data_IF_701107248455
#
_entry.id   IF_701107248455
#
_cell.length_a   1.000
_cell.length_b   1.000
_cell.length_c   1.000
_cell.angle_alpha   90.00
_cell.angle_beta   90.00
_cell.angle_gamma   90.00
#
_symmetry.space_group_name_H-M   'P 1'
#
loop_
_entity.id
_entity.type
_entity.pdbx_description
1 polymer ?
#
# COMPACT_ATOMS: atom_id res chain seq x y z
N UNK A 1 8.70 -18.02 -12.64
CA UNK A 1 7.99 -17.21 -12.71
C UNK A 1 6.95 -17.73 -12.28
N UNK A 2 6.38 -17.04 -11.31
CA UNK A 2 4.76 -17.39 -11.01
C UNK A 2 3.85 -17.00 -11.91
N UNK A 3 2.18 -18.01 -11.61
CA UNK A 3 1.59 -17.40 -12.58
C UNK A 3 0.83 -16.04 -12.88
N UNK A 4 0.80 -15.95 -11.77
CA UNK A 4 0.52 -14.21 -11.47
C UNK A 4 1.66 -13.50 -12.37
N UNK A 5 2.92 -13.54 -12.66
CA UNK A 5 4.02 -12.90 -12.91
C UNK A 5 3.64 -12.95 -14.30
N UNK A 6 3.46 -14.11 -14.44
CA UNK A 6 3.18 -14.70 -16.14
C UNK A 6 2.20 -14.14 -16.49
N UNK A 7 1.24 -13.49 -16.27
CA UNK A 7 -0.01 -12.86 -16.76
C UNK A 7 0.41 -11.88 -16.79
N UNK A 8 0.94 -10.98 -16.11
CA UNK A 8 0.87 -9.64 -16.14
C UNK A 8 1.75 -9.28 -17.31
N UNK A 9 2.79 -10.17 -17.81
CA UNK A 9 3.53 -10.21 -18.90
C UNK A 9 3.04 -10.23 -20.18
N UNK A 10 1.73 -11.23 -19.90
CA UNK A 10 0.97 -11.43 -21.35
C UNK A 10 -0.24 -10.40 -21.94
N UNK A 11 -0.36 -9.73 -20.75
CA UNK A 11 -1.91 -8.35 -20.71
C UNK A 11 -1.91 -7.84 -19.11
N UNK A 12 -2.74 -6.75 -19.10
CA UNK A 12 -3.33 -6.00 -18.11
C UNK A 12 -4.32 -6.61 -17.43
N UNK A 13 -3.54 -6.63 -15.73
CA UNK A 13 -4.60 -7.34 -15.03
C UNK A 13 -5.69 -6.78 -14.63
N UNK A 14 -6.82 -6.95 -14.16
CA UNK A 14 -8.06 -6.37 -13.14
C UNK A 14 -8.06 -6.55 -11.73
N UNK A 15 -7.68 -5.61 -10.82
CA UNK A 15 -8.11 -6.08 -9.60
C UNK A 15 -9.50 -5.42 -9.37
N UNK A 16 -9.89 -6.26 -8.44
CA UNK A 16 -11.57 -6.24 -8.01
C UNK A 16 -11.61 -4.61 -7.35
N UNK A 17 -13.30 -4.12 -7.07
CA UNK A 17 -13.17 -2.48 -6.44
C UNK A 17 -13.32 -3.03 -5.02
N UNK A 18 -14.18 -1.96 -4.47
CA UNK A 18 -14.23 -1.72 -2.49
C UNK A 18 -14.68 -2.66 -2.10
N UNK A 19 -14.46 -3.27 -1.24
CA UNK A 19 -14.99 -4.59 -0.75
C UNK A 19 -15.94 -3.69 0.73
N UNK A 20 -15.38 -2.55 1.50
CA UNK A 20 -16.20 -1.69 2.35
C UNK A 20 -17.29 -0.71 1.62
N UNK A 21 -17.46 -0.48 0.58
CA UNK A 21 -18.41 0.07 -0.40
C UNK A 21 -19.35 -1.19 -0.69
N UNK A 22 -19.32 -2.58 -1.26
CA UNK A 22 -20.32 -3.42 -1.29
C UNK A 22 -20.94 -3.79 0.37
N UNK A 23 -19.94 -3.89 1.31
CA UNK A 23 -20.70 -4.27 2.54
C UNK A 23 -21.59 -3.40 3.19
N UNK A 24 -21.40 -1.89 2.87
CA UNK A 24 -22.43 -0.37 3.35
C UNK A 24 -23.84 -1.08 2.45
N UNK A 25 -23.24 -1.47 1.39
CA UNK A 25 -24.77 -1.49 0.07
C UNK A 25 -25.15 -2.83 0.82
N UNK A 26 -24.93 -3.94 1.66
CA UNK A 26 -25.46 -5.05 1.88
C UNK A 26 -26.61 -4.54 3.24
N UNK A 27 -26.56 -3.24 4.09
CA UNK A 27 -27.57 -3.11 4.73
C UNK A 27 -27.47 -3.66 6.16
N UNK A 28 -26.26 -4.15 6.57
CA UNK A 28 -26.04 -5.06 7.71
C UNK A 28 -26.24 -4.33 8.95
N UNK A 29 -26.51 -4.89 9.57
CA UNK A 29 -26.84 -4.78 11.52
C UNK A 29 -25.97 -4.75 12.12
N UNK A 30 -25.96 -4.50 13.52
CA UNK A 30 -24.55 -4.65 14.51
C UNK A 30 -24.93 -6.56 14.61
N UNK A 31 -25.99 -6.80 14.64
CA UNK A 31 -26.45 -8.30 15.14
C UNK A 31 -25.37 -9.00 13.74
N UNK A 32 -25.33 -8.44 12.51
CA UNK A 32 -24.52 -9.01 11.36
C UNK A 32 -23.11 -9.46 11.75
N UNK A 33 -22.34 -8.22 12.52
CA UNK A 33 -21.01 -8.41 12.95
C UNK A 33 -21.17 -9.17 14.28
N UNK A 34 -21.89 -9.53 15.02
CA UNK A 34 -21.47 -10.43 16.01
C UNK A 34 -22.24 -9.51 17.33
N UNK A 35 -22.47 -8.55 16.98
CA UNK A 35 -23.53 -7.36 18.03
C UNK A 35 -22.44 -6.00 18.25
N UNK A 36 -23.13 -5.21 18.97
CA UNK A 36 -23.02 -4.08 18.74
C UNK A 36 -21.42 -3.65 19.03
N UNK A 37 -20.49 -4.16 20.22
CA UNK A 37 -19.23 -4.09 20.47
C UNK A 37 -18.57 -4.28 18.94
N UNK A 38 -18.68 -5.02 17.73
CA UNK A 38 -18.34 -5.71 16.92
C UNK A 38 -18.77 -4.47 15.46
N UNK A 39 -19.81 -4.23 15.67
CA UNK A 39 -20.12 -2.79 14.49
C UNK A 39 -19.23 -2.08 13.79
N UNK A 40 -18.94 -2.16 12.57
CA UNK A 40 -17.90 -1.43 11.59
C UNK A 40 -16.67 -2.15 11.67
N UNK A 41 -16.62 -3.62 12.80
CA UNK A 41 -15.24 -4.03 12.26
C UNK A 41 -15.63 -5.15 10.89
N UNK A 42 -15.43 -4.48 9.61
CA UNK A 42 -15.56 -5.40 8.30
C UNK A 42 -15.09 -6.47 8.37
N UNK A 43 -13.45 -6.84 8.76
CA UNK A 43 -13.24 -7.83 9.25
C UNK A 43 -13.85 -9.13 10.02
N UNK A 44 -14.40 -8.69 11.02
CA UNK A 44 -15.25 -9.41 11.46
C UNK A 44 -16.27 -10.83 10.74
N UNK A 45 -16.89 -9.81 9.79
CA UNK A 45 -17.76 -10.81 9.23
C UNK A 45 -16.93 -11.81 8.07
N UNK A 46 -15.72 -12.29 8.21
CA UNK A 46 -15.34 -13.63 7.68
C UNK A 46 -15.51 -14.70 8.38
N UNK A 47 -16.17 -14.12 9.79
CA UNK A 47 -16.52 -15.64 10.69
C UNK A 47 -18.02 -15.42 10.48
N UNK A 48 -18.93 -14.02 10.99
CA UNK A 48 -20.13 -13.72 10.82
C UNK A 48 -20.95 -14.13 10.07
N UNK A 49 -20.33 -13.41 8.97
CA UNK A 49 -21.17 -13.03 7.75
C UNK A 49 -20.12 -14.02 6.46
N UNK A 50 -19.72 -14.77 6.35
CA UNK A 50 -18.80 -15.68 5.23
C UNK A 50 -19.92 -15.45 3.99
N UNK A 51 -20.89 -15.62 3.96
CA UNK A 51 -21.56 -15.24 2.86
C UNK A 51 -21.93 -14.33 2.00
N UNK A 52 -21.52 -13.55 2.84
CA UNK A 52 -22.07 -12.28 2.27
C UNK A 52 -20.62 -11.33 1.53
N UNK A 53 -19.31 -11.69 2.30
CA UNK A 53 -18.11 -11.49 1.88
C UNK A 53 -17.33 -12.60 0.44
N UNK A 54 -17.91 -13.65 0.55
CA UNK A 54 -18.23 -14.14 -0.79
C UNK A 54 -18.48 -13.90 -2.22
N UNK A 55 -20.65 -13.47 -1.49
CA UNK A 55 -20.86 -12.87 -2.66
C UNK A 55 -20.33 -11.92 -3.19
N UNK A 56 -19.71 -10.23 -2.05
CA UNK A 56 -19.06 -9.68 -2.87
C UNK A 56 -18.08 -10.30 -3.80
N UNK A 57 -16.98 -10.97 -3.65
CA UNK A 57 -15.94 -11.58 -4.28
C UNK A 57 -16.18 -12.23 -5.50
N UNK A 58 -17.08 -13.06 -5.62
CA UNK A 58 -18.21 -13.48 -6.61
C UNK A 58 -18.44 -11.87 -7.53
N UNK A 59 -19.03 -11.27 -7.26
CA UNK A 59 -19.88 -10.43 -8.17
C UNK A 59 -18.63 -9.48 -8.83
N UNK A 60 -17.48 -9.31 -8.29
CA UNK A 60 -16.54 -8.60 -8.71
C UNK A 60 -15.68 -9.72 -10.01
N UNK A 61 -15.78 -11.17 -9.66
CA UNK A 61 -15.08 -11.91 -10.55
C UNK A 61 -16.24 -12.10 -11.77
N UNK A 62 -17.48 -12.14 -11.67
CA UNK A 62 -18.44 -11.97 -12.50
C UNK A 62 -18.42 -10.87 -13.67
N UNK A 63 -17.79 -9.70 -12.61
CA UNK A 63 -17.83 -8.49 -13.00
C UNK A 63 -16.54 -8.25 -14.67
N UNK A 64 -15.38 -9.45 -14.14
CA UNK A 64 -14.96 -9.57 -14.83
C UNK A 64 -13.31 -9.04 -14.38
N UNK A 65 -13.18 -9.18 -12.91
CA UNK A 65 -11.90 -9.14 -12.24
C UNK A 65 -11.03 -10.04 -12.31
N UNK A 66 -9.60 -10.25 -12.76
CA UNK A 66 -9.01 -11.24 -12.87
C UNK A 66 -8.16 -11.52 -11.47
N UNK A 67 -8.20 -10.37 -10.46
CA UNK A 67 -7.95 -10.87 -8.97
C UNK A 67 -9.08 -10.31 -7.92
N UNK A 68 -8.82 -10.96 -6.96
CA UNK A 68 -9.33 -10.06 -5.70
C UNK A 68 -8.37 -10.22 -4.37
N UNK A 69 -9.02 -8.91 -3.58
CA UNK A 69 -8.34 -8.54 -2.72
C UNK A 69 -8.91 -9.19 -1.48
N UNK A 70 -8.26 -9.73 -0.52
CA UNK A 70 -9.09 -10.58 0.48
C UNK A 70 -9.62 -9.38 1.66
N UNK A 71 -10.41 -9.87 2.23
CA UNK A 71 -11.06 -8.85 3.46
C UNK A 71 -10.80 -8.87 4.75
N UNK A 72 -9.60 -8.01 4.66
CA UNK A 72 -8.28 -8.11 5.83
C UNK A 72 -7.60 -6.79 5.67
N UNK A 73 -7.93 -5.70 5.15
CA UNK A 73 -7.43 -4.32 5.30
C UNK A 73 -7.14 -3.80 6.87
N UNK A 74 -8.33 -4.28 7.58
CA UNK A 74 -8.14 -3.93 9.11
C UNK A 74 -7.63 -4.86 9.95
N UNK A 75 -7.11 -5.87 8.99
CA UNK A 75 -6.68 -7.17 10.48
C UNK A 75 -5.26 -7.33 11.06
N UNK A 76 -4.96 -5.93 11.66
CA UNK A 76 -3.67 -5.39 12.37
C UNK A 76 -4.03 -5.73 13.94
N UNK A 77 -3.21 -5.92 14.44
CA UNK A 77 -3.26 -6.57 15.95
C UNK A 77 -4.03 -5.27 16.63
N UNK A 78 -3.67 -3.66 16.49
CA UNK A 78 -3.98 -2.59 17.39
C UNK A 78 -5.39 -2.09 16.72
N UNK A 79 -5.68 -2.56 15.41
CA UNK A 79 -7.18 -2.65 15.01
C UNK A 79 -8.09 -3.27 15.20
N UNK A 80 -8.02 -4.64 15.43
CA UNK A 80 -8.56 -5.80 15.98
C UNK A 80 -8.95 -5.31 17.68
N UNK A 81 -7.97 -4.67 18.14
CA UNK A 81 -7.79 -4.47 19.73
C UNK A 81 -8.79 -3.70 20.00
N UNK A 82 -9.12 -2.40 18.99
CA UNK A 82 -10.14 -1.34 19.67
C UNK A 82 -11.67 -2.10 19.22
N UNK A 83 -11.88 -3.82 18.64
CA UNK A 83 -13.55 -4.51 18.84
C UNK A 83 -13.07 -5.65 20.13
N UNK A 84 -11.79 -5.32 20.40
CA UNK A 84 -11.14 -6.52 21.61
C UNK A 84 -10.74 -7.97 20.59
N UNK A 85 -10.58 -8.01 19.58
CA UNK A 85 -10.35 -8.79 18.65
C UNK A 85 -8.89 -8.93 18.32
N UNK A 86 -7.88 -9.02 19.10
CA UNK A 86 -6.34 -8.75 18.79
C UNK A 86 -6.07 -10.40 18.68
N UNK A 87 -6.43 -11.31 20.02
CA UNK A 87 -6.24 -12.41 20.43
C UNK A 87 -6.39 -13.43 18.80
N UNK A 88 -7.79 -12.97 18.09
CA UNK A 88 -8.32 -13.42 17.18
C UNK A 88 -7.50 -12.97 15.65
N UNK A 89 -7.08 -12.43 15.80
CA UNK A 89 -6.36 -11.72 14.27
C UNK A 89 -5.68 -12.74 13.04
N UNK A 90 -5.28 -14.10 13.86
CA UNK A 90 -4.72 -15.47 12.93
C UNK A 90 -6.44 -15.84 12.40
N UNK A 91 -7.26 -16.10 13.14
CA UNK A 91 -8.70 -17.25 12.31
C UNK A 91 -8.85 -15.90 11.49
N UNK A 92 -9.25 -14.64 12.30
CA UNK A 92 -10.39 -13.78 11.25
C UNK A 92 -9.17 -13.56 10.01
N UNK A 93 -8.14 -13.83 9.74
CA UNK A 93 -7.24 -13.35 8.58
C UNK A 93 -7.22 -14.56 7.92
N UNK A 94 -7.05 -15.83 8.58
CA UNK A 94 -7.09 -17.06 7.26
C UNK A 94 -8.28 -17.54 7.28
N UNK A 95 -9.37 -17.14 7.77
CA UNK A 95 -11.05 -17.44 7.33
C UNK A 95 -11.27 -16.39 6.27
N UNK A 96 -10.70 -15.32 6.14
CA UNK A 96 -10.62 -14.34 4.34
C UNK A 96 -9.87 -14.96 3.73
N UNK A 97 -9.01 -15.26 3.72
CA UNK A 97 -8.04 -15.81 2.88
C UNK A 97 -8.62 -16.75 2.13
N UNK A 98 -9.02 -17.73 3.23
CA UNK A 98 -10.29 -19.27 2.22
C UNK A 98 -11.00 -18.92 1.69
N UNK A 99 -12.05 -17.70 2.33
CA UNK A 99 -13.39 -17.22 1.82
C UNK A 99 -12.87 -16.82 -0.04
N UNK A 100 -11.67 -15.31 0.15
CA UNK A 100 -11.61 -15.57 -1.38
C UNK A 100 -10.98 -16.46 -2.22
N UNK A 101 -10.32 -17.71 -1.68
CA UNK A 101 -9.79 -18.47 -2.71
C UNK A 101 -10.90 -19.08 -2.64
N UNK A 102 -11.88 -19.88 -2.00
CA UNK A 102 -12.67 -20.31 -2.63
C UNK A 102 -13.58 -19.64 -3.45
N UNK A 103 -13.81 -18.18 -3.67
CA UNK A 103 -14.44 -17.38 -4.48
C UNK A 103 -13.67 -17.14 -6.00
N UNK A 104 -12.33 -17.39 -5.84
CA UNK A 104 -11.88 -17.30 -6.93
C UNK A 104 -11.41 -18.37 -7.88
N UNK A 105 -11.33 -18.90 -7.35
CA UNK A 105 -10.92 -20.74 -7.62
C UNK A 105 -9.66 -20.99 -8.70
N UNK A 106 -9.18 -20.30 -9.95
CA UNK A 106 -8.40 -20.12 -10.73
C UNK A 106 -7.98 -19.17 -11.05
N UNK A 107 -8.55 -17.90 -10.17
CA UNK A 107 -8.51 -16.64 -10.46
C UNK A 107 -7.26 -16.37 -9.52
N UNK A 108 -7.09 -14.78 -9.13
CA UNK A 108 -5.64 -14.83 -7.96
C UNK A 108 -6.23 -14.24 -7.17
N UNK A 109 -6.04 -14.49 -5.70
CA UNK A 109 -5.81 -14.02 -4.38
C UNK A 109 -4.56 -12.91 -4.35
N UNK A 110 -5.08 -11.68 -3.63
CA UNK A 110 -4.09 -10.98 -3.21
C UNK A 110 -4.44 -10.77 -1.69
N UNK A 111 -3.62 -11.27 -1.14
CA UNK A 111 -4.02 -10.46 0.29
C UNK A 111 -3.64 -9.35 0.78
N UNK A 112 -4.63 -8.74 1.29
CA UNK A 112 -4.79 -7.38 1.36
C UNK A 112 -4.54 -6.41 2.69
N UNK A 113 -3.65 -5.48 2.87
CA UNK A 113 -2.84 -5.42 4.62
C UNK A 113 -3.39 -3.61 4.58
N UNK A 114 -3.77 -3.54 4.90
CA UNK A 114 -3.87 -1.41 4.87
C UNK A 114 -3.08 -0.95 5.41
N UNK A 115 -2.88 0.42 6.40
CA UNK A 115 -2.03 1.35 6.81
C UNK A 115 -1.81 1.05 8.40
N UNK A 116 -3.18 0.81 8.84
CA UNK A 116 -3.61 0.74 10.37
C UNK A 116 -3.91 2.40 11.00
N UNK A 117 -4.75 2.21 12.20
CA UNK A 117 -4.87 3.57 12.52
C UNK A 117 -3.81 3.98 13.69
N UNK A 118 -2.38 3.52 13.45
CA UNK A 118 -1.54 3.73 14.02
C UNK A 118 -0.33 3.93 12.90
N UNK A 119 1.14 5.41 13.15
CA UNK A 119 2.04 5.77 12.49
C UNK A 119 3.05 5.60 13.23
N UNK A 120 4.15 5.62 12.57
CA UNK A 120 5.24 5.47 12.89
C UNK A 120 5.93 7.27 13.24
N UNK A 121 5.76 8.01 12.30
CA UNK A 121 6.37 9.15 11.59
C UNK A 121 5.20 10.06 11.95
N UNK A 122 3.98 9.79 11.50
CA UNK A 122 2.70 11.16 11.98
C UNK A 122 1.97 10.73 12.98
N UNK A 123 1.68 9.60 13.55
CA UNK A 123 1.00 9.07 14.61
C UNK A 123 2.30 9.17 15.86
N UNK A 124 3.12 8.83 15.79
CA UNK A 124 3.83 8.57 16.95
C UNK A 124 3.84 7.77 17.86
N UNK A 125 2.45 6.75 17.44
CA UNK A 125 2.00 5.49 18.81
C UNK A 125 2.22 4.30 18.28
N UNK A 126 3.29 4.03 17.14
CA UNK A 126 3.37 2.55 17.69
C UNK A 126 4.82 2.65 17.03
N UNK A 127 6.04 1.46 17.86
CA UNK A 127 7.23 1.51 17.14
C UNK A 127 7.48 0.93 15.91
N UNK A 128 8.84 0.69 15.45
CA UNK A 128 8.69 -0.40 14.07
C UNK A 128 8.71 -1.70 14.42
N UNK A 129 9.23 -2.10 15.99
CA UNK A 129 8.86 -3.89 16.13
C UNK A 129 7.47 -4.22 16.19
N UNK A 130 6.73 -3.23 17.21
CA UNK A 130 5.31 -3.45 16.94
C UNK A 130 4.75 -3.60 15.73
N UNK A 131 5.22 -2.68 14.77
CA UNK A 131 4.53 -3.04 13.51
C UNK A 131 4.97 -4.28 12.57
N UNK A 132 6.55 -4.13 12.73
CA UNK A 132 6.63 -5.78 12.19
C UNK A 132 6.40 -6.61 12.06
N UNK A 133 5.95 -6.60 13.81
CA UNK A 133 5.64 -8.22 14.20
C UNK A 133 4.27 -8.44 14.38
N UNK A 134 3.26 -7.51 13.84
CA UNK A 134 1.87 -6.86 13.57
C UNK A 134 1.83 -7.85 12.52
N UNK A 135 2.29 -6.99 11.43
CA UNK A 135 2.10 -7.32 9.90
C UNK A 135 2.73 -8.63 9.28
N UNK A 136 4.14 -9.56 10.30
CA UNK A 136 4.51 -10.36 10.42
C UNK A 136 3.24 -11.36 10.77
N UNK A 137 2.86 -11.36 11.84
CA UNK A 137 1.54 -12.49 12.21
C UNK A 137 0.40 -12.45 10.99
N UNK A 138 -0.17 -10.85 10.42
CA UNK A 138 -1.10 -11.15 8.96
C UNK A 138 -1.08 -11.95 7.90
N UNK A 139 0.51 -11.51 7.67
CA UNK A 139 1.16 -12.37 6.15
C UNK A 139 1.26 -13.94 6.58
N UNK A 140 1.50 -14.07 7.72
CA UNK A 140 1.58 -15.96 8.81
C UNK A 140 0.36 -16.15 8.17
N UNK A 141 -0.67 -15.67 8.55
CA UNK A 141 -2.14 -16.32 8.13
C UNK A 141 -2.75 -16.07 6.47
N UNK A 142 -2.45 -14.89 6.41
CA UNK A 142 -2.59 -14.87 4.82
C UNK A 142 -1.84 -16.28 3.37
N UNK A 143 -0.44 -16.03 3.95
CA UNK A 143 0.27 -17.56 3.39
C UNK A 143 -0.41 -18.39 3.38
N UNK A 144 -0.74 -19.26 5.00
CA UNK A 144 -1.49 -19.91 5.21
C UNK A 144 -2.88 -20.57 4.15
N UNK A 145 -3.62 -19.31 4.78
CA UNK A 145 -4.47 -19.04 3.61
C UNK A 145 -4.54 -19.66 1.82
N UNK A 146 -3.57 -19.52 1.29
CA UNK A 146 -3.22 -19.88 -0.01
C UNK A 146 -3.22 -18.52 -1.01
N UNK A 147 -2.64 -17.17 -0.65
CA UNK A 147 -2.85 -16.58 -0.92
C UNK A 147 -1.69 -16.13 -2.56
N UNK A 148 -1.93 -15.58 -3.63
CA UNK A 148 -1.09 -15.07 -4.56
C UNK A 148 0.07 -14.22 -4.94
N UNK A 149 -0.20 -12.86 -3.64
CA UNK A 149 0.20 -12.08 -3.55
C UNK A 149 0.03 -11.48 -2.17
N UNK A 150 1.18 -10.69 -1.48
CA UNK A 150 0.52 -9.96 -0.03
C UNK A 150 1.05 -8.27 -0.74
N UNK A 151 -0.30 -7.46 -0.33
CA UNK A 151 -0.20 -6.41 -0.74
C UNK A 151 -0.52 -5.06 0.63
N UNK A 152 0.92 -4.51 0.50
CA UNK A 152 0.42 -3.37 1.56
C UNK A 152 0.32 -2.35 1.13
N UNK A 153 -1.50 -1.87 1.21
CA UNK A 153 -2.25 -0.77 0.17
C UNK A 153 -2.09 0.29 1.00
N UNK A 154 -2.93 1.42 0.58
CA UNK A 154 -3.11 2.57 1.30
C UNK A 154 -2.16 3.44 1.73
N UNK A 155 -1.04 2.66 1.55
CA UNK A 155 0.52 3.09 2.55
C UNK A 155 0.88 4.98 2.65
N UNK A 156 0.85 5.28 3.54
CA UNK A 156 0.55 6.62 4.35
C UNK A 156 2.41 6.77 4.59
N UNK A 157 2.91 6.23 5.52
CA UNK A 157 3.89 6.12 6.12
C UNK A 157 4.63 5.60 5.74
N UNK A 158 6.08 5.70 5.01
CA UNK A 158 7.16 5.06 4.30
C UNK A 158 8.42 4.39 5.42
N UNK A 159 7.74 4.95 6.68
CA UNK A 159 8.63 3.76 7.70
C UNK A 159 7.61 2.59 8.62
N UNK A 160 6.45 2.73 8.34
CA UNK A 160 4.99 1.82 8.92
C UNK A 160 5.50 0.72 7.54
N UNK A 161 5.68 1.45 5.90
CA UNK A 161 5.81 0.43 4.86
C UNK A 161 7.31 -0.43 5.31
N UNK A 162 8.23 0.11 5.51
CA UNK A 162 9.40 -0.40 5.94
C UNK A 162 9.26 -2.00 6.66
N UNK A 163 8.79 -1.35 7.69
CA UNK A 163 8.36 -2.00 8.80
C UNK A 163 7.65 -3.40 9.11
N UNK A 164 6.42 -3.02 7.79
CA UNK A 164 5.64 -4.21 7.51
C UNK A 164 6.43 -5.23 6.36
N UNK A 165 6.88 -4.51 5.39
CA UNK A 165 7.54 -5.22 4.32
C UNK A 165 8.27 -5.92 4.52
N UNK A 166 9.47 -5.90 5.63
CA UNK A 166 10.34 -6.93 6.58
C UNK A 166 9.20 -8.41 7.24
N UNK A 167 8.58 -7.67 7.92
CA UNK A 167 7.76 -8.46 8.74
C UNK A 167 6.84 -9.67 7.60
N UNK A 168 6.66 -8.97 6.45
CA UNK A 168 6.14 -10.08 5.30
C UNK A 168 7.20 -10.96 4.48
N UNK A 169 8.39 -10.16 4.62
CA UNK A 169 9.83 -11.01 4.37
C UNK A 169 9.85 -12.11 5.16
N UNK A 170 9.99 -12.09 6.20
CA UNK A 170 10.02 -12.94 7.89
C UNK A 170 9.03 -13.88 7.37
N UNK A 171 7.82 -13.61 7.65
CA UNK A 171 6.57 -14.30 7.10
C UNK A 171 6.62 -15.41 5.67
N UNK A 172 7.05 -14.59 4.93
CA UNK A 172 7.33 -15.63 3.55
C UNK A 172 8.43 -16.84 3.70
N UNK A 173 10.01 -16.43 4.06
CA UNK A 173 10.75 -17.41 4.44
C UNK A 173 10.23 -18.48 5.73
N UNK A 174 9.83 -17.88 6.70
CA UNK A 174 8.95 -18.89 8.02
C UNK A 174 8.15 -20.17 6.91
N UNK A 175 7.17 -19.56 6.31
CA UNK A 175 6.22 -20.25 5.57
C UNK A 175 6.89 -21.29 4.36
N UNK A 176 8.01 -21.15 4.31
CA UNK A 176 8.64 -21.64 2.60
C UNK A 176 7.86 -20.77 1.42
N UNK A 177 6.78 -20.20 1.81
CA UNK A 177 6.25 -19.40 0.57
C UNK A 177 6.82 -18.38 0.00
N UNK A 178 8.24 -18.11 0.20
CA UNK A 178 9.26 -17.63 -0.85
C UNK A 178 8.81 -17.08 -2.34
N UNK A 179 8.57 -17.77 -3.13
CA UNK A 179 7.42 -17.57 -4.50
C UNK A 179 6.14 -16.15 -4.42
N UNK A 180 5.84 -16.30 -3.66
CA UNK A 180 4.51 -15.00 -2.92
C UNK A 180 4.92 -13.25 -3.52
N UNK A 181 4.66 -13.39 -4.25
CA UNK A 181 5.07 -11.44 -4.27
C UNK A 181 5.10 -10.90 -3.38
N UNK A 182 5.33 -9.30 -3.24
CA UNK A 182 5.21 -8.48 -2.38
C UNK A 182 4.47 -7.43 -3.06
N UNK A 183 3.56 -7.29 -2.90
CA UNK A 183 3.29 -5.58 -3.71
C UNK A 183 2.89 -3.92 -2.70
N UNK A 184 3.55 -3.32 -3.53
CA UNK A 184 3.27 -2.07 -1.90
C UNK A 184 2.16 -1.33 -3.44
N UNK A 185 1.05 -0.50 -2.78
CA UNK A 185 0.30 0.80 -3.61
C UNK A 185 0.28 2.16 -1.93
N UNK A 186 0.86 3.04 -2.87
CA UNK A 186 0.63 4.27 -1.91
C UNK A 186 -0.83 4.81 -2.06
N UNK A 187 -1.24 6.41 -0.83
CA UNK A 187 -1.79 6.90 -1.25
C UNK A 187 -0.88 8.27 -1.44
N UNK A 188 -1.27 9.15 -2.06
CA UNK A 188 -0.85 10.58 -2.49
C UNK A 188 -1.97 11.61 -2.29
N UNK A 189 -1.77 12.21 -1.27
CA UNK A 189 -3.00 13.40 -1.01
C UNK A 189 -2.63 14.77 -2.00
N UNK A 190 -3.77 15.34 -2.16
CA UNK A 190 -4.02 16.31 -2.84
C UNK A 190 -2.76 17.06 -3.11
N UNK A 191 -1.97 17.32 -1.96
CA UNK A 191 -0.47 18.33 -2.05
C UNK A 191 0.38 17.85 -2.99
N UNK A 192 0.03 16.53 -3.42
CA UNK A 192 1.06 15.72 -4.08
C UNK A 192 2.54 15.02 -3.35
N UNK A 193 2.38 14.02 -2.24
CA UNK A 193 2.89 13.74 -1.20
C UNK A 193 1.85 12.50 -0.34
N UNK A 194 2.61 11.58 0.51
CA UNK A 194 2.25 10.79 1.08
C UNK A 194 1.90 11.59 2.23
N UNK A 195 0.85 11.19 3.22
CA UNK A 195 0.80 12.01 4.50
C UNK A 195 1.71 12.15 5.41
N UNK A 196 2.97 11.20 5.54
CA UNK A 196 4.41 11.15 6.14
C UNK A 196 5.28 12.04 5.14
N UNK A 197 4.58 12.96 4.42
CA UNK A 197 5.25 14.27 3.84
C UNK A 197 6.32 13.82 2.35
N UNK A 198 6.52 11.83 1.96
CA UNK A 198 7.11 11.57 0.62
C UNK A 198 6.71 11.73 -0.67
N UNK A 199 7.17 12.57 -1.33
CA UNK A 199 6.46 12.37 -2.99
C UNK A 199 6.95 10.97 -3.47
N UNK A 200 6.73 10.48 -4.69
CA UNK A 200 6.51 9.20 -5.18
C UNK A 200 7.51 8.68 -5.85
N UNK A 201 8.96 9.58 -6.39
CA UNK A 201 9.87 9.30 -6.31
C UNK A 201 10.67 8.38 -5.24
N UNK A 202 10.57 9.27 -4.07
CA UNK A 202 11.58 9.27 -2.79
C UNK A 202 10.63 7.82 -2.15
N UNK A 203 9.90 7.83 -1.82
CA UNK A 203 8.79 6.53 -1.92
C UNK A 203 9.89 5.24 -2.48
N UNK A 204 9.57 5.60 -4.02
CA UNK A 204 10.31 4.19 -4.58
C UNK A 204 11.99 3.84 -4.73
N UNK A 205 12.51 5.22 -4.33
CA UNK A 205 13.98 5.25 -3.76
C UNK A 205 13.84 4.60 -2.44
N UNK A 206 13.08 4.43 -1.47
CA UNK A 206 12.48 4.45 -0.25
C UNK A 206 12.95 2.56 -0.28
N UNK A 207 12.03 1.54 -1.13
CA UNK A 207 11.42 0.85 -1.32
C UNK A 207 12.23 -0.27 -2.51
N UNK A 208 13.24 0.41 -2.93
CA UNK A 208 13.23 -0.44 -4.43
C UNK A 208 14.47 -1.64 -4.14
N UNK A 209 14.85 -1.52 -2.72
CA UNK A 209 15.76 -2.45 -2.09
C UNK A 209 15.30 -3.69 -1.42
N UNK A 210 13.74 -3.80 -1.74
CA UNK A 210 13.13 -4.73 -1.13
C UNK A 210 12.39 -5.85 -2.47
N UNK A 211 12.93 -5.25 -3.35
CA UNK A 211 12.48 -6.35 -4.71
C UNK A 211 10.69 -6.57 -4.69
N UNK A 212 10.55 -5.29 -4.79
CA UNK A 212 9.30 -5.37 -4.89
C UNK A 212 8.55 -6.39 -6.06
N UNK A 213 7.49 -7.08 -6.26
CA UNK A 213 6.59 -7.23 -6.96
C UNK A 213 5.73 -6.32 -8.23
N UNK A 214 5.57 -5.26 -7.12
CA UNK A 214 4.62 -4.07 -8.30
C UNK A 214 4.58 -3.22 -7.12
N UNK A 215 4.97 -1.74 -7.53
CA UNK A 215 4.14 -0.52 -6.72
C UNK A 215 3.46 0.02 -7.48
N UNK A 216 2.39 0.93 -6.82
CA UNK A 216 1.21 1.58 -7.29
C UNK A 216 0.37 2.61 -6.52
N UNK A 217 -0.32 3.00 -7.00
CA UNK A 217 -1.05 4.31 -6.58
C UNK A 217 -2.37 3.89 -6.04
N UNK A 218 -3.18 4.26 -4.77
CA UNK A 218 -4.56 3.45 -4.77
C UNK A 218 -4.92 5.13 -3.40
N UNK A 219 -6.20 4.80 -3.71
CA UNK A 219 -7.10 5.64 -2.76
C UNK A 219 -7.09 7.38 -2.91
N UNK A 220 -7.03 8.04 -2.10
CA UNK A 220 -6.79 9.58 -1.82
C UNK A 220 -7.39 10.78 -2.87
N UNK A 221 -7.38 10.67 -4.11
CA UNK A 221 -7.45 11.26 -5.17
C UNK A 221 -7.92 11.02 -6.56
N UNK A 222 -8.94 11.19 -7.23
CA UNK A 222 -9.33 11.49 -8.37
C UNK A 222 -8.26 10.84 -9.21
N UNK A 223 -8.09 9.95 -10.65
CA UNK A 223 -7.26 9.53 -11.26
C UNK A 223 -6.72 10.33 -11.95
N UNK A 224 -7.11 12.05 -12.24
CA UNK A 224 -6.67 13.35 -12.54
C UNK A 224 -5.26 13.49 -11.81
N UNK A 225 -5.30 13.93 -10.36
CA UNK A 225 -4.42 13.84 -9.48
C UNK A 225 -3.33 12.67 -9.53
N UNK A 226 -3.33 11.67 -9.97
CA UNK A 226 -2.33 10.30 -10.03
C UNK A 226 -1.74 10.61 -11.02
N UNK A 227 -2.41 11.41 -11.90
CA UNK A 227 -1.28 11.35 -13.45
C UNK A 227 0.16 11.49 -13.71
N UNK A 228 0.74 12.75 -12.86
CA UNK A 228 2.05 12.72 -13.13
C UNK A 228 2.46 12.25 -12.11
N UNK A 229 2.32 11.48 -10.69
CA UNK A 229 3.05 10.90 -9.98
C UNK A 229 2.76 9.46 -10.28
N UNK A 230 2.02 8.91 -10.94
CA UNK A 230 2.06 7.92 -11.87
C UNK A 230 2.83 7.26 -13.28
N UNK A 231 3.26 8.34 -13.75
CA UNK A 231 4.07 8.77 -14.66
C UNK A 231 5.56 8.84 -14.32
N UNK A 232 5.83 9.26 -13.83
CA UNK A 232 7.48 9.19 -12.70
C UNK A 232 7.52 8.38 -12.07
N UNK A 233 6.50 7.54 -11.12
CA UNK A 233 6.76 6.36 -10.74
C UNK A 233 7.01 5.11 -12.17
N UNK A 234 6.05 5.06 -12.97
CA UNK A 234 6.19 4.22 -14.40
C UNK A 234 7.83 4.47 -14.81
N UNK A 235 7.72 5.30 -14.81
CA UNK A 235 9.80 5.50 -15.64
C UNK A 235 10.28 5.18 -14.94
N UNK A 236 10.64 5.15 -13.28
CA UNK A 236 11.41 4.62 -12.39
C UNK A 236 11.39 3.15 -12.07
N UNK A 237 10.17 2.87 -12.29
CA UNK A 237 9.98 1.32 -11.53
C UNK A 237 10.66 0.18 -12.50
N UNK A 238 11.37 -0.74 -11.89
CA UNK A 238 12.05 -2.17 -12.48
C UNK A 238 10.94 -2.86 -12.16
N UNK A 239 10.16 -2.80 -11.27
CA UNK A 239 8.96 -3.51 -10.84
C UNK A 239 7.66 -3.60 -12.29
N UNK A 240 6.46 -3.90 -11.53
CA UNK A 240 5.23 -4.05 -12.17
C UNK A 240 4.74 -2.60 -11.85
N UNK A 241 3.71 -1.91 -12.33
CA UNK A 241 2.88 -0.98 -11.67
C UNK A 241 1.14 -1.27 -11.32
N UNK A 242 0.96 -0.40 -10.59
CA UNK A 242 -0.31 -0.32 -10.04
C UNK A 242 -1.69 0.68 -10.18
N UNK A 243 -2.07 0.50 -10.63
CA UNK A 243 -3.28 2.07 -9.78
C UNK A 243 -4.70 1.39 -10.27
N UNK A 244 -5.65 2.21 -8.93
CA UNK A 244 -6.84 1.45 -8.26
C UNK A 244 -7.49 2.95 -7.32
N UNK A 245 -7.77 3.87 -8.43
CA UNK A 245 -8.61 5.56 -7.50
C UNK A 245 -10.11 4.64 -7.25
N UNK A 246 -10.10 5.77 -6.39
CA UNK A 246 -11.72 5.57 -6.23
C UNK A 246 -12.63 6.28 -7.03
N UNK A 247 -13.65 6.04 -6.60
CA UNK A 247 -15.02 6.80 -7.91
C UNK A 247 -15.45 8.10 -7.40
N UNK A 248 -13.84 8.98 -7.64
CA UNK A 248 -14.29 10.24 -7.75
C UNK A 248 -14.13 10.45 -5.68
N UNK A 249 -14.23 11.52 -5.65
CA UNK A 249 -14.28 12.48 -4.19
C UNK A 249 -15.59 12.09 -3.72
N UNK A 250 -16.00 11.96 -2.76
CA UNK A 250 -17.14 11.64 -1.75
C UNK A 250 -17.63 12.91 -1.50
N UNK A 251 -19.05 12.91 -1.79
CA UNK A 251 -19.70 14.32 -1.10
C UNK A 251 -19.64 14.26 -0.13
N UNK A 252 -20.92 15.43 0.62
CA UNK A 252 -20.77 15.78 2.35
C UNK A 252 -21.79 14.41 2.63
N UNK A 253 -22.17 13.57 2.00
CA UNK A 253 -22.69 12.72 2.16
C UNK A 253 -22.38 11.04 2.57
N UNK A 254 -20.75 11.19 1.61
CA UNK A 254 -20.02 10.37 1.43
C UNK A 254 -20.39 9.40 0.43
N UNK A 255 -20.97 10.09 -0.60
CA UNK A 255 -21.49 9.42 -1.86
C UNK A 255 -20.37 9.70 -2.78
N UNK A 256 -20.22 8.83 -3.72
CA UNK A 256 -19.41 8.53 -4.94
C UNK A 256 -19.80 8.98 -6.37
N UNK A 257 -19.84 10.09 -6.65
CA UNK A 257 -19.97 10.48 -8.03
C UNK A 257 -20.04 10.08 -9.57
N UNK A 258 -18.60 9.27 -9.54
CA UNK A 258 -18.38 9.33 -11.01
C UNK A 258 -18.42 7.64 -10.98
N UNK A 259 -19.02 7.89 -12.65
CA UNK A 259 -19.68 6.65 -12.89
C UNK A 259 -18.91 5.49 -13.99
N UNK A 260 -19.51 4.26 -13.67
CA UNK A 260 -18.03 3.10 -14.12
C UNK A 260 -17.53 3.69 -15.97
N UNK A 261 -18.20 4.37 -16.39
CA UNK A 261 -17.88 4.93 -17.74
C UNK A 261 -16.85 6.10 -17.85
N UNK A 262 -16.93 7.04 -16.91
CA UNK A 262 -15.90 8.13 -16.49
C UNK A 262 -14.45 7.54 -15.87
N UNK A 263 -14.76 6.84 -14.97
CA UNK A 263 -13.74 6.33 -14.50
C UNK A 263 -13.29 5.37 -15.46
N UNK A 264 -13.22 4.65 -16.43
CA UNK A 264 -13.28 3.58 -17.11
C UNK A 264 -12.05 4.78 -18.27
N UNK A 265 -12.84 5.92 -18.83
CA UNK A 265 -11.98 6.76 -19.39
C UNK A 265 -10.56 7.87 -19.03
N UNK A 266 -10.72 7.88 -17.99
CA UNK A 266 -9.44 8.26 -16.93
C UNK A 266 -8.39 7.54 -17.02
N UNK A 267 -8.81 5.83 -16.57
CA UNK A 267 -7.59 5.10 -16.87
C UNK A 267 -7.00 4.42 -17.94
N UNK A 268 -7.99 5.15 -19.35
CA UNK A 268 -7.69 4.85 -20.80
C UNK A 268 -6.44 5.55 -20.82
N UNK A 269 -6.21 6.86 -20.49
CA UNK A 269 -5.13 7.45 -20.43
C UNK A 269 -3.96 6.64 -20.11
N UNK A 270 -3.90 6.02 -18.58
CA UNK A 270 -2.54 5.16 -18.40
C UNK A 270 -2.18 4.11 -18.69
N UNK A 271 -3.30 3.62 -19.55
CA UNK A 271 -3.22 2.38 -20.62
C UNK A 271 -2.63 2.70 -21.74
N UNK A 272 -3.16 3.93 -22.03
CA UNK A 272 -2.62 3.75 -23.98
C UNK A 272 -1.22 4.55 -23.50
N UNK A 273 -0.77 5.21 -22.56
CA UNK A 273 0.58 5.81 -22.06
C UNK A 273 1.33 4.56 -21.57
N UNK A 274 0.85 3.27 -21.12
CA UNK A 274 1.86 1.96 -20.81
C UNK A 274 2.38 2.70 -19.07
N UNK A 275 1.73 3.24 -18.34
CA UNK A 275 2.01 3.40 -17.43
C UNK A 275 1.77 2.23 -16.09
N UNK A 276 0.98 1.19 -16.27
CA UNK A 276 0.47 0.30 -15.68
C UNK A 276 0.58 -0.92 -16.33
N UNK A 277 0.54 -1.81 -15.42
CA UNK A 277 -0.28 -3.64 -15.79
C UNK A 277 -0.75 -4.07 -14.46
N UNK A 278 -1.25 -3.68 -13.16
CA UNK A 278 -2.61 -3.88 -13.32
C UNK A 278 -3.47 -2.55 -12.72
N UNK A 279 -4.81 -2.52 -12.99
CA UNK A 279 -5.84 -1.53 -12.60
C UNK A 279 -6.83 -2.35 -12.03
N UNK A 280 -7.49 -1.39 -11.12
CA UNK A 280 -8.92 -1.69 -10.38
C UNK A 280 -9.63 -0.73 -9.58
N UNK A 281 -10.24 -0.81 -8.72
CA UNK A 281 -11.27 0.26 -8.17
C UNK A 281 -10.56 0.06 -6.75
N UNK A 282 -10.66 1.54 -5.86
CA UNK A 282 -10.76 1.65 -4.40
C UNK A 282 -12.48 2.26 -3.90
N UNK A 283 -12.42 3.03 -2.47
CA UNK A 283 -13.63 3.30 -2.21
C UNK A 283 -14.90 3.42 -3.39
N UNK A 284 -15.78 3.77 -3.38
CA UNK A 284 -17.32 3.86 -4.18
C UNK A 284 -17.00 2.98 -5.18
N UNK A 285 -16.15 2.18 -6.40
CA UNK A 285 -16.38 1.42 -7.09
C UNK A 285 -17.11 0.09 -6.54
N UNK A 286 -17.52 -0.26 -7.61
CA UNK A 286 -18.70 -1.73 -7.91
C UNK A 286 -18.43 -2.12 -8.74
N UNK A 287 -19.40 -3.44 -8.94
CA UNK A 287 -18.71 -4.63 -9.99
C UNK A 287 -19.38 -3.94 -11.55
N UNK A 288 -19.81 -2.80 -11.58
CA UNK A 288 -20.25 -1.99 -13.05
C UNK A 288 -18.96 -1.17 -13.25
N UNK A 289 -18.19 -0.87 -12.04
CA UNK A 289 -17.03 -0.22 -12.71
C UNK A 289 -16.08 -1.03 -13.28
N UNK A 290 -15.73 -1.92 -12.41
CA UNK A 290 -14.87 -3.25 -12.99
C UNK A 290 -15.22 -3.69 -13.97
N UNK A 291 -16.74 -4.35 -14.98
CA UNK A 291 -17.09 -4.41 -15.94
C UNK A 291 -16.75 -3.68 -16.80
N UNK A 292 -16.96 -2.28 -16.37
CA UNK A 292 -16.12 -1.45 -17.56
C UNK A 292 -14.65 -1.01 -17.70
N UNK A 293 -14.04 -1.17 -16.96
CA UNK A 293 -12.17 -1.82 -16.35
C UNK A 293 -11.94 -2.78 -17.52
N UNK A 294 -12.80 -3.97 -17.13
CA UNK A 294 -12.36 -5.23 -17.39
C UNK A 294 -12.70 -5.08 -19.52
N UNK A 295 -13.59 -4.52 -20.00
CA UNK A 295 -13.63 -4.42 -21.12
C UNK A 295 -12.57 -3.17 -22.04
N UNK A 296 -12.31 -2.28 -21.28
CA UNK A 296 -11.29 -1.79 -21.39
C UNK A 296 -9.72 -1.84 -21.59
N UNK A 297 -9.30 -3.19 -20.82
CA UNK A 297 -8.09 -3.86 -20.64
C UNK A 297 -7.88 -4.65 -21.61
N UNK A 298 -9.18 -5.43 -22.04
CA UNK A 298 -8.76 -6.56 -22.80
C UNK A 298 -8.53 -6.78 -24.00
N UNK A 299 -7.86 -5.75 -25.00
CA UNK A 299 -7.22 -5.52 -26.32
C UNK A 299 -5.90 -4.60 -25.81
N UNK A 300 -5.30 -3.99 -24.90
CA UNK A 300 -4.51 -3.73 -24.36
C UNK A 300 -2.86 -4.55 -23.61
N UNK A 301 -1.77 -3.93 -24.71
CA UNK A 301 -0.80 -4.15 -24.36
C UNK A 301 -0.29 -3.91 -22.52
N UNK A 302 0.20 -5.14 -22.01
CA UNK A 302 1.31 -4.24 -20.50
C UNK A 302 2.07 -3.34 -20.88
N UNK A 303 2.41 -2.67 -19.76
CA UNK A 303 3.92 -1.82 -19.68
C UNK A 303 4.97 -2.66 -19.72
N UNK A 304 6.20 -2.37 -20.20
CA UNK A 304 7.48 -3.21 -19.84
C UNK A 304 8.25 -1.94 -19.01
N UNK A 305 8.34 -3.11 -17.48
CA UNK A 305 8.99 -1.98 -16.27
C UNK A 305 10.62 -1.35 -17.01
N UNK A 306 11.16 -0.66 -16.01
CA UNK A 306 12.48 -0.07 -16.51
C UNK A 306 13.67 -1.25 -16.76
N UNK A 307 14.28 -0.88 -16.96
CA UNK A 307 15.47 -1.78 -16.94
C UNK A 307 16.55 -1.08 -15.83
N UNK A 308 16.58 -0.08 -15.78
CA UNK A 308 17.68 0.40 -14.26
C UNK A 308 17.03 0.71 -13.03
N UNK A 309 17.51 0.39 -12.05
CA UNK A 309 17.25 1.14 -11.06
C UNK A 309 17.67 2.68 -10.85
N UNK A 310 16.66 3.29 -10.17
CA UNK A 310 17.40 4.82 -9.76
C UNK A 310 18.71 4.86 -8.92
N UNK A 311 19.80 5.50 -9.60
CA UNK A 311 20.98 5.36 -8.52
C UNK A 311 20.15 6.83 -7.72
N UNK A 312 19.71 6.75 -6.37
CA UNK A 312 19.33 8.08 -5.53
C UNK A 312 19.71 7.56 -4.07
N UNK A 313 19.56 8.24 -2.87
CA UNK A 313 18.75 8.35 -1.78
C UNK A 313 18.09 9.19 -1.39
N UNK A 314 17.04 8.76 -0.60
CA UNK A 314 15.79 9.36 0.28
C UNK A 314 15.51 10.04 1.22
N UNK A 315 15.39 11.20 1.27
CA UNK A 315 15.23 11.97 2.66
C UNK A 315 13.46 11.73 2.69
N UNK A 316 13.01 12.72 2.79
CA UNK A 316 11.41 13.31 2.56
C UNK A 316 11.69 13.40 0.72
N UNK A 317 12.39 14.37 0.40
CA UNK A 317 12.48 13.70 -0.65
C UNK A 317 13.93 13.54 -1.34
N UNK A 318 13.88 12.81 -2.62
CA UNK A 318 14.65 12.26 -3.46
C UNK A 318 16.03 13.11 -3.41
N UNK A 319 17.20 12.46 -3.84
CA UNK A 319 18.51 12.75 -4.12
C UNK A 319 19.33 11.96 -4.80
N UNK A 320 19.08 12.65 -6.29
CA UNK A 320 19.84 11.77 -7.66
C UNK A 320 21.28 12.63 -7.59
N UNK A 321 22.79 12.06 -6.86
CA UNK A 321 24.01 11.96 -7.63
C UNK A 321 23.77 12.31 -8.81
N UNK A 322 24.11 13.44 -9.58
CA UNK A 322 24.47 13.46 -11.08
C UNK A 322 25.72 14.12 -11.21
N UNK A 323 26.28 14.42 -12.16
CA UNK A 323 27.31 15.35 -12.62
C UNK A 323 26.86 17.36 -12.24
N UNK A 324 25.54 17.01 -13.02
CA UNK A 324 24.96 18.57 -12.58
C UNK A 324 25.15 19.13 -10.94
N UNK A 325 24.87 18.27 -10.05
CA UNK A 325 24.66 18.70 -8.90
C UNK A 325 25.87 18.19 -7.53
N UNK A 326 27.26 18.00 -8.24
CA UNK A 326 28.40 17.36 -7.27
C UNK A 326 29.44 18.65 -7.10
N UNK A 327 29.89 18.58 -6.09
CA UNK A 327 29.92 18.19 -5.29
C UNK A 327 28.32 17.44 -4.39
N UNK A 328 28.45 16.57 -3.70
CA UNK A 328 26.71 16.29 -2.44
C UNK A 328 27.92 16.71 -1.33
N UNK A 329 27.06 17.52 -0.62
CA UNK A 329 27.36 18.18 0.97
C UNK A 329 26.94 17.10 1.63
N UNK A 330 27.81 16.79 2.42
CA UNK A 330 27.60 15.70 3.85
C UNK A 330 27.59 17.06 4.94
N UNK A 331 26.51 17.04 5.74
CA UNK A 331 26.70 17.66 7.46
C UNK A 331 27.45 16.74 8.45
N UNK A 332 28.39 16.97 8.57
CA UNK A 332 29.09 16.32 9.70
C UNK A 332 28.64 16.50 10.98
N UNK A 333 28.19 18.03 11.55
CA UNK A 333 27.95 18.18 12.77
C UNK A 333 26.62 17.59 13.32
N UNK A 334 25.96 16.80 13.00
CA UNK A 334 25.21 15.41 13.95
C UNK A 334 25.71 14.54 13.98
N UNK A 335 26.89 14.57 14.82
CA UNK A 335 27.64 13.26 15.38
C UNK A 335 28.40 13.88 16.65
N UNK A 336 28.09 12.85 17.86
CA UNK A 336 28.31 12.69 19.24
C UNK A 336 30.34 12.97 19.13
N UNK A 337 30.89 12.70 18.50
CA UNK A 337 32.22 12.34 18.53
C UNK A 337 32.91 13.82 18.32
N UNK A 338 32.51 14.28 17.13
CA UNK A 338 32.86 15.62 16.29
C UNK A 338 32.62 16.76 16.76
N UNK A 339 30.98 17.01 17.55
CA UNK A 339 30.44 17.98 17.59
C UNK A 339 29.99 18.02 19.23
N UNK A 340 30.17 18.69 19.74
CA UNK A 340 30.27 19.10 21.55
C UNK A 340 28.89 19.39 21.64
N UNK A 341 28.27 20.39 20.81
CA UNK A 341 27.21 20.65 20.90
C UNK A 341 25.96 19.68 20.82
N UNK A 342 26.08 18.86 19.68
CA UNK A 342 25.25 17.95 19.65
C UNK A 342 25.39 16.78 20.76
N UNK A 343 26.62 16.31 21.00
CA UNK A 343 26.58 15.34 22.30
C UNK A 343 25.86 16.24 23.48
N UNK A 344 26.41 17.17 24.24
CA UNK A 344 25.57 17.77 25.33
C UNK A 344 24.06 17.59 24.78
N UNK A 345 23.56 18.03 23.74
CA UNK A 345 22.26 17.46 23.67
C UNK A 345 21.57 16.11 23.28
N UNK A 346 22.31 15.31 23.46
CA UNK A 346 21.97 13.62 22.57
C UNK A 346 22.02 13.02 24.26
N UNK A 347 23.25 13.45 24.84
CA UNK A 347 23.26 12.74 26.72
C UNK A 347 22.20 13.04 27.39
N UNK A 348 21.48 14.60 26.71
CA UNK A 348 20.41 15.09 27.84
C UNK A 348 19.23 14.99 27.63
N UNK A 349 18.92 14.13 26.57
CA UNK A 349 17.83 13.69 26.07
C UNK A 349 17.26 14.46 25.14
N UNK A 350 17.69 15.72 24.30
CA UNK A 350 16.98 16.73 24.09
C UNK A 350 17.10 16.32 22.45
N UNK A 351 16.74 15.71 22.02
CA UNK A 351 16.47 15.49 20.45
C UNK A 351 15.82 16.50 19.84
N UNK A 352 14.82 16.76 20.08
CA UNK A 352 14.25 17.91 19.13
C UNK A 352 15.54 19.31 19.12
N UNK A 353 15.86 19.55 20.02
CA UNK A 353 17.13 20.47 20.02
C UNK A 353 18.52 19.80 19.10
N UNK A 354 18.75 18.77 19.52
CA UNK A 354 19.50 17.57 18.44
C UNK A 354 19.25 17.59 17.14
N UNK A 355 18.14 18.02 16.56
CA UNK A 355 17.82 17.70 15.48
C UNK A 355 17.83 19.36 15.04
N UNK A 356 17.57 20.37 15.74
CA UNK A 356 18.23 21.66 15.09
C UNK A 356 19.43 22.23 14.56
N UNK A 357 20.14 20.95 15.16
CA UNK A 357 21.73 20.98 14.50
C UNK A 357 22.13 20.78 12.99
N UNK A 358 21.35 19.50 12.90
CA UNK A 358 20.82 18.68 11.48
C UNK A 358 20.22 19.73 10.45
N UNK A 359 18.92 20.36 11.22
CA UNK A 359 18.61 21.83 10.18
C UNK A 359 19.42 22.58 9.63
N UNK A 360 20.14 22.92 11.24
CA UNK A 360 21.14 23.95 10.60
C UNK A 360 22.18 23.88 9.56
N UNK A 361 22.38 22.64 9.45
CA UNK A 361 23.35 22.29 8.44
C UNK A 361 22.76 21.77 7.17
N UNK A 362 21.45 21.56 6.90
CA UNK A 362 20.45 21.86 5.72
C UNK A 362 20.64 23.26 5.10
N UNK A 363 20.47 24.08 6.18
CA UNK A 363 19.65 25.31 6.00
C UNK A 363 21.09 26.17 5.68
N UNK A 364 22.54 25.80 5.74
CA UNK A 364 23.97 26.25 5.18
C UNK A 364 24.31 25.52 3.81
N UNK A 365 23.06 24.27 3.12
CA UNK A 365 23.29 23.58 1.96
C UNK A 365 23.77 22.17 2.15
N UNK A 366 23.71 21.69 2.90
CA UNK A 366 24.19 19.97 3.34
C UNK A 366 22.83 19.73 2.75
N UNK A 367 23.20 18.60 1.96
CA UNK A 367 22.02 18.10 0.79
C UNK A 367 22.09 16.50 1.96
N UNK A 368 22.74 15.76 2.41
CA UNK A 368 22.77 14.63 3.12
C UNK A 368 22.95 15.10 4.82
N UNK A 369 22.79 14.32 5.76
CA UNK A 369 23.32 14.48 7.04
C UNK A 369 24.02 13.34 7.42
N UNK A 370 24.84 13.24 7.94
CA UNK A 370 25.93 12.18 8.82
C UNK A 370 25.09 12.25 10.67
N UNK A 371 24.47 10.63 10.63
CA UNK A 371 24.39 10.81 11.73
C UNK A 371 25.02 9.79 13.19
N UNK A 372 25.68 9.85 13.95
CA UNK A 372 26.51 9.38 14.38
C UNK A 372 26.63 9.56 16.40
N UNK A 373 26.03 8.16 16.91
CA UNK A 373 25.48 8.37 18.42
C UNK A 373 26.04 7.23 18.72
N UNK A 374 27.24 6.98 18.31
CA UNK A 374 27.93 5.98 18.55
C UNK A 374 28.73 6.10 19.73
#
# INVERSE_FOLDING_TARGET
>A
MSPLERALTERVLVLDGAMGTMIQAAGLSAEDFGGDRYDGCNEHLNLTRPDVIRGIHAAYLEAGADCVSTNTFGCAPYVLAEYGLADRLHEITLAAARIAREAAGERFVIGAMGPSTRSITVTRNVTFDEVLTGYEAQAAALLEGGVDALLLETAQDTLNVKAAAIGLLRARRASGRSDVPLMVSATIEPMGTMLAGQGVEALYISLQHLGLFSIGLNCATGPEFMTDHLRSLSEMATCWTSVYPNAGLPDERGQYGETPQSLALKLQRFIDERWVTLVGGCCGTTPEHIRAIARLVARRSPRTPATVEPQGVSGIDALYPTDDNRPIFVGERTNVIGSRKFKELVVADRFEDAAEVGRAQVRAGAQVLDACLA
#
